data_IF_781145680128
#
_entry.id   IF_781145680128
#
_cell.length_a   1.000
_cell.length_b   1.000
_cell.length_c   1.000
_cell.angle_alpha   90.00
_cell.angle_beta   90.00
_cell.angle_gamma   90.00
#
_symmetry.space_group_name_H-M   'P 1'
#
loop_
_entity.id
_entity.type
_entity.pdbx_description
1 polymer ?
#
# COMPACT_ATOMS: atom_id res chain seq x y z
N UNK A 1 -3.70 -2.73 -22.30
CA UNK A 1 -3.51 -3.14 -21.06
C UNK A 1 -3.97 -1.92 -20.03
N UNK A 2 -4.86 -2.80 -19.81
CA UNK A 2 -5.90 -1.49 -18.36
C UNK A 2 -4.88 -0.71 -17.08
N UNK A 3 -4.14 0.36 -17.63
CA UNK A 3 -3.86 1.03 -16.84
C UNK A 3 -4.07 1.10 -15.37
N UNK A 4 -3.39 0.16 -14.43
CA UNK A 4 -3.92 -0.10 -12.73
C UNK A 4 -3.33 1.27 -12.28
N UNK A 5 -4.02 2.60 -12.72
CA UNK A 5 -3.69 3.37 -12.06
C UNK A 5 -3.92 3.66 -10.50
N UNK A 6 -3.27 4.22 -9.98
CA UNK A 6 -3.29 3.85 -8.28
C UNK A 6 -4.27 5.57 -8.20
N UNK A 7 -5.43 5.36 -7.52
CA UNK A 7 -6.01 6.68 -7.31
C UNK A 7 -6.37 6.69 -5.95
N UNK A 8 -5.39 7.53 -5.59
CA UNK A 8 -5.79 8.54 -3.70
C UNK A 8 -6.43 9.43 -3.39
N UNK A 9 -7.42 8.80 -2.58
CA UNK A 9 -8.79 9.45 -2.43
C UNK A 9 -8.53 10.46 -1.03
N UNK A 10 -7.50 9.69 -0.16
CA UNK A 10 -6.85 10.38 1.32
C UNK A 10 -5.83 10.52 1.66
N UNK A 11 -5.07 11.31 2.07
CA UNK A 11 -3.51 10.77 2.52
C UNK A 11 -3.03 11.60 3.40
N UNK A 12 -2.52 11.16 4.77
CA UNK A 12 -1.86 11.99 5.78
C UNK A 12 -0.71 11.57 5.69
N UNK A 13 0.32 11.41 4.99
CA UNK A 13 1.76 11.04 4.17
C UNK A 13 2.35 11.86 3.70
N UNK A 14 3.71 11.64 3.15
CA UNK A 14 4.43 12.54 2.71
C UNK A 14 4.39 11.85 1.19
N UNK A 15 4.34 12.93 0.16
CA UNK A 15 4.67 12.13 -1.61
C UNK A 15 5.50 10.52 -1.74
N UNK A 16 6.82 10.68 -1.23
CA UNK A 16 7.40 10.07 -1.24
C UNK A 16 7.14 8.59 -0.96
N UNK A 17 6.16 8.73 0.35
CA UNK A 17 5.80 7.96 1.36
C UNK A 17 4.62 7.23 0.61
N UNK A 18 3.63 7.99 0.03
CA UNK A 18 2.44 7.41 -1.30
C UNK A 18 3.25 6.76 -2.56
N UNK A 19 4.30 7.10 -2.92
CA UNK A 19 4.60 6.53 -3.89
C UNK A 19 5.67 5.01 -3.53
N UNK A 20 5.78 5.04 -2.33
CA UNK A 20 6.53 3.49 -1.87
C UNK A 20 5.43 3.06 -1.56
N UNK A 21 4.22 2.96 -0.73
CA UNK A 21 2.86 2.55 -0.34
C UNK A 21 2.36 2.19 -2.13
N UNK A 22 2.35 2.91 -2.94
CA UNK A 22 1.77 2.25 -4.12
C UNK A 22 2.39 1.12 -5.01
N UNK A 23 3.98 1.43 -4.81
CA UNK A 23 4.75 0.52 -5.14
C UNK A 23 4.19 -0.91 -4.65
N UNK A 24 4.53 -0.81 -3.06
CA UNK A 24 3.81 -2.22 -1.94
C UNK A 24 2.49 -2.80 -2.72
N UNK A 25 1.46 -2.04 -2.53
CA UNK A 25 0.11 -2.45 -3.45
C UNK A 25 0.11 -2.80 -4.72
N UNK A 26 1.27 -2.48 -5.70
CA UNK A 26 1.29 -3.21 -7.02
C UNK A 26 2.03 -4.52 -6.96
N UNK A 27 3.44 -4.12 -6.40
CA UNK A 27 3.90 -5.79 -6.16
C UNK A 27 2.51 -6.71 -4.95
N UNK A 28 2.55 -6.55 -4.12
CA UNK A 28 1.10 -7.43 -3.61
C UNK A 28 0.10 -8.25 -4.90
N UNK A 29 -0.88 -6.80 -5.66
CA UNK A 29 -1.42 -7.35 -6.36
C UNK A 29 -0.95 -8.30 -7.74
N UNK A 30 0.68 -8.61 -8.22
CA UNK A 30 1.26 -9.02 -8.73
C UNK A 30 1.53 -10.52 -7.70
N UNK A 31 2.08 -10.15 -6.51
CA UNK A 31 2.58 -11.67 -6.06
C UNK A 31 1.14 -12.86 -5.46
N UNK A 32 0.15 -11.91 -5.38
CA UNK A 32 -0.75 -12.79 -4.46
C UNK A 32 -2.01 -12.46 -4.82
N UNK A 33 -2.72 -13.92 -5.27
CA UNK A 33 -4.48 -13.57 -5.97
C UNK A 33 -5.50 -13.61 -4.91
N UNK A 34 -5.24 -13.47 -3.42
CA UNK A 34 -6.48 -13.58 -2.33
C UNK A 34 -6.11 -12.44 -2.16
N UNK A 35 -7.46 -11.40 -1.50
CA UNK A 35 -7.98 -10.24 -0.84
C UNK A 35 -6.83 -10.60 0.78
N UNK A 36 -7.42 -11.44 0.81
CA UNK A 36 -6.40 -11.61 2.50
C UNK A 36 -4.89 -11.66 2.55
N UNK A 37 -4.56 -12.23 1.53
CA UNK A 37 -2.96 -12.28 1.86
C UNK A 37 -2.24 -10.92 1.44
N UNK A 38 -2.84 -9.87 0.13
CA UNK A 38 -2.74 -8.84 -0.41
C UNK A 38 -2.89 -7.83 0.35
N UNK A 39 -3.45 -7.66 1.82
CA UNK A 39 -4.18 -6.97 2.73
C UNK A 39 -2.94 -6.92 3.55
N UNK A 40 -2.65 -8.72 3.97
CA UNK A 40 -2.03 -8.84 5.54
C UNK A 40 -0.15 -8.30 4.49
N UNK A 41 0.34 -8.67 3.07
CA UNK A 41 1.55 -7.89 2.77
C UNK A 41 1.47 -6.17 3.07
N UNK A 42 0.50 -5.64 2.55
CA UNK A 42 0.37 -4.01 2.40
C UNK A 42 0.75 -4.04 3.21
N UNK A 43 -0.28 -4.52 4.52
CA UNK A 43 0.17 -4.19 6.06
C UNK A 43 1.53 -4.20 6.43
N UNK A 44 1.87 -5.33 6.29
CA UNK A 44 3.55 -5.47 7.05
C UNK A 44 4.47 -4.67 5.91
N UNK A 45 4.34 -4.19 5.43
CA UNK A 45 5.19 -3.52 4.40
C UNK A 45 4.92 -1.95 4.74
N UNK A 46 3.43 -1.78 4.77
CA UNK A 46 3.92 -0.22 5.04
C UNK A 46 3.38 0.23 6.71
N UNK A 47 3.34 -0.87 7.58
CA UNK A 47 3.57 0.00 9.23
C UNK A 47 4.94 -0.33 9.61
N UNK A 48 5.51 -0.94 8.77
CA UNK A 48 7.47 -1.38 9.69
C UNK A 48 7.84 0.04 9.81
N UNK A 49 7.57 1.28 8.89
CA UNK A 49 8.52 2.49 9.19
C UNK A 49 7.18 3.53 8.51
N UNK A 50 6.12 3.35 8.52
CA UNK A 50 5.34 5.07 7.96
C UNK A 50 4.21 5.08 8.97
N UNK A 51 3.27 4.28 9.77
CA UNK A 51 2.19 4.99 10.86
C UNK A 51 3.15 4.95 12.10
N UNK A 52 2.75 6.31 12.11
CA UNK A 52 2.70 6.91 13.50
C UNK A 52 1.91 5.80 14.57
N UNK A 53 2.50 5.64 15.75
CA UNK A 53 1.20 4.80 16.44
C UNK A 53 0.89 5.60 17.52
N UNK A 54 -0.51 5.64 16.72
CA UNK A 54 -1.60 5.96 16.86
C UNK A 54 -3.00 6.31 16.22
N UNK A 55 -2.82 5.10 15.14
CA UNK A 55 -3.95 5.12 13.88
C UNK A 55 -4.62 3.38 14.30
N UNK A 56 -4.93 3.05 14.34
CA UNK A 56 -5.68 1.82 15.03
C UNK A 56 -7.20 2.26 15.12
#
# INVERSE_FOLDING_TARGET
>A
MTEKKAVIKNADMSEEMQAEVVKICAEALETYNIEKDIAAFIKKNATRDTIQPGIV
#
